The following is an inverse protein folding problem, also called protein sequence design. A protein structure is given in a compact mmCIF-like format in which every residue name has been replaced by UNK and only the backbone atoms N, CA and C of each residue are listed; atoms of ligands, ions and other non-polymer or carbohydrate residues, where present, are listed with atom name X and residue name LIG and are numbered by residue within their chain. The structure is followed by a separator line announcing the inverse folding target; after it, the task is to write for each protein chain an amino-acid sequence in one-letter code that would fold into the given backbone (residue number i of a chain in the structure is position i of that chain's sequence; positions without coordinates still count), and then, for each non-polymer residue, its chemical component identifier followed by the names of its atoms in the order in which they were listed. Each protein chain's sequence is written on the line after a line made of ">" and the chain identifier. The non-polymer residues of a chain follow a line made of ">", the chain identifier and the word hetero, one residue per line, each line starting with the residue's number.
data_IF_642013617985
#
_entry.id   IF_642013617985
#
_cell.length_a   1.000
_cell.length_b   1.000
_cell.length_c   1.000
_cell.angle_alpha   90.00
_cell.angle_beta   90.00
_cell.angle_gamma   90.00
#
_symmetry.space_group_name_H-M   'P 1'
#
loop_
_entity.id
_entity.type
_entity.pdbx_description
1 polymer ?
#
# COMPACT_ATOMS: atom_id res chain seq x y z
N UNK A 1 10.98 3.20 8.05
CA UNK A 1 9.66 4.00 8.45
C UNK A 1 9.17 5.20 7.95
N UNK A 2 10.17 5.95 7.10
CA UNK A 2 10.02 6.79 6.30
C UNK A 2 9.19 6.47 5.11
N UNK A 3 10.11 5.26 4.41
CA UNK A 3 9.13 4.89 3.24
C UNK A 3 8.48 3.90 3.45
N UNK A 4 7.18 4.08 4.45
CA UNK A 4 5.88 3.89 4.46
C UNK A 4 5.23 5.29 4.15
N UNK A 5 5.66 6.58 4.82
CA UNK A 5 5.60 7.78 4.00
C UNK A 5 5.36 8.30 3.29
N UNK A 6 6.38 7.76 2.71
CA UNK A 6 6.66 7.98 0.78
C UNK A 6 5.99 7.59 0.35
N UNK A 7 5.87 6.09 0.50
CA UNK A 7 4.52 5.39 -0.22
C UNK A 7 3.05 5.87 0.12
N UNK A 8 2.59 6.41 0.78
CA UNK A 8 1.20 6.88 0.88
C UNK A 8 1.56 8.07 0.60
N UNK A 9 2.49 8.75 0.26
CA UNK A 9 2.48 10.51 -0.57
C UNK A 9 2.55 10.21 -1.99
N UNK A 10 3.41 9.02 -2.04
CA UNK A 10 3.32 8.84 -3.66
C UNK A 10 1.82 8.45 -4.38
N UNK A 11 0.78 8.10 -3.37
CA UNK A 11 -0.77 7.51 -3.63
C UNK A 11 -1.71 8.57 -4.00
N UNK A 12 -0.88 10.05 -3.29
CA UNK A 12 -2.19 11.27 -3.27
C UNK A 12 -2.41 11.32 -4.70
N UNK A 13 -2.07 10.96 -6.08
CA UNK A 13 -3.02 11.57 -7.12
C UNK A 13 -4.05 10.38 -7.40
N UNK A 14 -3.63 8.97 -7.35
CA UNK A 14 -4.60 8.07 -6.66
C UNK A 14 -6.04 8.56 -5.91
N UNK A 15 -5.48 9.40 -4.77
CA UNK A 15 -6.49 9.28 -3.38
C UNK A 15 -7.39 10.45 -4.00
N UNK A 16 -6.41 11.50 -4.52
CA UNK A 16 -7.13 12.96 -4.92
C UNK A 16 -8.06 13.01 -6.36
N UNK A 17 -7.31 12.31 -7.10
CA UNK A 17 -7.76 12.49 -8.34
C UNK A 17 -8.16 11.12 -9.16
N UNK A 18 -8.49 10.12 -8.48
CA UNK A 18 -8.70 9.00 -9.25
C UNK A 18 -10.22 8.18 -8.69
N UNK A 19 -10.11 8.23 -7.71
CA UNK A 19 -10.77 7.00 -7.01
C UNK A 19 -11.97 7.45 -5.68
N UNK A 20 -12.19 8.86 -6.13
CA UNK A 20 -13.29 9.52 -5.00
C UNK A 20 -13.20 9.52 -3.47
N UNK A 21 -12.18 8.17 -2.89
CA UNK A 21 -12.15 8.30 -1.81
C UNK A 21 -11.11 8.72 -0.90
N UNK A 22 -10.11 9.51 -1.43
CA UNK A 22 -9.23 10.74 -0.81
C UNK A 22 -8.96 10.21 0.54
N UNK A 23 -8.68 10.54 1.82
CA UNK A 23 -8.16 10.10 2.69
C UNK A 23 -7.84 8.93 2.78
N UNK A 24 -8.98 7.83 3.43
CA UNK A 24 -9.21 6.90 3.25
C UNK A 24 -7.93 5.79 2.26
N UNK A 25 -7.62 6.47 0.93
CA UNK A 25 -6.57 5.64 0.12
C UNK A 25 -4.97 5.90 0.98
N UNK A 26 -4.71 7.30 1.15
CA UNK A 26 -3.88 7.51 1.66
C UNK A 26 -3.35 7.03 3.29
N UNK A 27 -4.68 6.81 4.32
CA UNK A 27 -4.39 5.91 5.31
C UNK A 27 -4.10 4.45 5.00
N UNK A 28 -4.71 3.86 4.15
CA UNK A 28 -4.78 2.44 3.57
C UNK A 28 -3.27 2.12 3.05
N UNK A 29 -2.40 3.17 2.43
CA UNK A 29 -1.06 3.21 1.92
C UNK A 29 0.04 3.24 2.47
N UNK A 30 -0.31 3.81 3.83
CA UNK A 30 0.49 4.33 5.19
C UNK A 30 0.31 2.96 6.04
N UNK A 31 -0.56 2.22 6.29
CA UNK A 31 -0.22 1.06 6.99
C UNK A 31 0.50 0.03 6.51
N UNK A 32 0.06 -0.01 4.76
CA UNK A 32 0.43 -0.80 4.05
C UNK A 32 2.00 -0.83 3.78
N UNK A 33 2.24 0.49 3.19
CA UNK A 33 3.98 0.67 3.59
C UNK A 33 4.73 0.67 4.70
N UNK A 34 3.80 0.79 5.84
CA UNK A 34 4.90 0.67 7.30
C UNK A 34 4.74 -0.76 7.48
N UNK A 35 3.62 -1.89 7.19
CA UNK A 35 3.76 -3.08 7.32
C UNK A 35 4.63 -3.77 5.90
N UNK A 36 4.91 -3.21 5.01
CA UNK A 36 5.91 -3.84 4.13
C UNK A 36 7.60 -3.25 4.88
N UNK A 37 7.60 -1.83 5.35
CA UNK A 37 8.93 -1.42 5.66
C UNK A 37 9.02 -2.37 7.15
N UNK A 38 8.33 -2.80 7.91
CA UNK A 38 8.42 -4.04 8.69
C UNK A 38 9.29 -4.89 8.10
N UNK A 39 8.72 -5.60 7.29
CA UNK A 39 8.30 -6.87 6.77
C UNK A 39 9.81 -6.67 6.00
N UNK A 40 10.27 -5.56 5.52
CA UNK A 40 11.91 -5.39 4.51
C UNK A 40 12.87 -5.60 5.88
N UNK A 41 12.79 -4.81 7.25
CA UNK A 41 13.72 -4.95 7.79
C UNK A 41 14.01 -6.53 8.24
N UNK A 42 12.93 -7.05 8.32
CA UNK A 42 13.14 -8.91 8.81
C UNK A 42 13.69 -9.68 7.81
N UNK A 43 13.26 -9.50 6.45
CA UNK A 43 13.03 -10.74 5.75
C UNK A 43 13.69 -10.06 3.86
N UNK A 44 13.84 -8.97 4.01
CA UNK A 44 14.45 -7.79 2.79
C UNK A 44 13.87 -7.56 1.66
N UNK A 45 13.97 -7.34 0.53
CA UNK A 45 13.24 -6.25 -0.18
C UNK A 45 12.27 -7.29 -0.58
N UNK A 46 12.62 -8.46 -1.33
CA UNK A 46 11.40 -9.30 -2.17
C UNK A 46 10.13 -10.06 -1.16
N UNK A 47 10.74 -9.95 -0.34
CA UNK A 47 9.35 -10.51 0.76
C UNK A 47 8.44 -9.46 0.61
N UNK A 48 9.18 -8.23 0.96
CA UNK A 48 8.14 -6.57 0.99
C UNK A 48 7.94 -6.45 -0.03
N UNK A 49 8.23 -6.89 -1.13
CA UNK A 49 7.33 -7.00 -2.42
C UNK A 49 6.07 -7.79 -3.06
N UNK A 50 6.61 -9.13 -2.47
CA UNK A 50 5.61 -10.15 -2.16
C UNK A 50 4.51 -9.82 -1.14
N UNK A 51 4.98 -9.47 0.04
CA UNK A 51 3.62 -8.68 1.23
C UNK A 51 2.52 -7.70 0.13
N UNK A 52 3.05 -6.50 -0.16
CA UNK A 52 2.67 -5.25 -0.97
C UNK A 52 1.88 -5.99 -2.02
N UNK A 53 2.62 -7.00 -3.06
CA UNK A 53 1.54 -7.44 -4.01
C UNK A 53 0.74 -8.59 -3.67
N UNK A 54 1.00 -9.02 -2.80
CA UNK A 54 -0.26 -9.85 -2.15
C UNK A 54 -1.50 -9.46 -1.90
N UNK A 55 -1.33 -7.90 -0.94
CA UNK A 55 -2.56 -7.16 -0.67
C UNK A 55 -3.23 -6.53 -1.86
N UNK A 56 -2.26 -6.05 -3.06
CA UNK A 56 -2.82 -5.69 -4.31
C UNK A 56 -3.86 -7.31 -5.16
N UNK A 57 -3.24 -8.08 -5.22
CA UNK A 57 -3.48 -9.46 -5.41
C UNK A 57 -5.06 -9.55 -5.02
N UNK A 58 -5.27 -9.87 -3.36
CA UNK A 58 -6.57 -10.01 -2.64
C UNK A 58 -7.43 -8.61 -2.89
N UNK A 59 -7.07 -7.51 -3.20
CA UNK A 59 -8.23 -6.93 -3.20
C UNK A 59 -8.64 -6.03 -4.79
N UNK A 60 -8.01 -6.39 -5.69
CA UNK A 60 -8.27 -6.36 -7.23
C UNK A 60 -8.99 -7.38 -7.68
N UNK A 61 -9.45 -8.49 -6.97
CA UNK A 61 -10.04 -9.40 -7.80
C UNK A 61 -11.52 -8.88 -7.35
N UNK A 62 -12.35 -8.68 -8.12
CA UNK A 62 -13.85 -7.90 -8.34
C UNK A 62 -14.56 -8.89 -7.23
N UNK A 63 -15.03 -8.55 -5.77
CA UNK A 63 -15.84 -9.56 -5.49
C UNK A 63 -16.62 -10.01 -6.46
N UNK A 64 -17.23 -10.77 -6.95
CA UNK A 64 -18.41 -10.87 -7.86
C UNK A 64 -19.43 -11.47 -6.62
N UNK A 65 -20.09 -10.74 -5.99
CA UNK A 65 -21.11 -10.52 -5.18
C UNK A 65 -22.48 -10.29 -6.75
#
# INVERSE_FOLDING_TARGET
>A
MISGVVFAACHAFLALSVTQLGWPVLLFTLIEGLACALVRMRHGVLAATACHGTVILLIAVPYMA
#
